data_IF_940872995392
#
_entry.id   IF_940872995392
#
_cell.length_a   1.000
_cell.length_b   1.000
_cell.length_c   1.000
_cell.angle_alpha   90.00
_cell.angle_beta   90.00
_cell.angle_gamma   90.00
#
_symmetry.space_group_name_H-M   'P 1'
#
loop_
_entity.id
_entity.type
_entity.pdbx_description
1 polymer ?
#
# COMPACT_ATOMS: atom_id res chain seq x y z
N UNK A 1 -2.06 -24.77 11.00
CA UNK A 1 -0.98 -23.73 11.07
C UNK A 1 -1.01 -22.88 9.99
N UNK A 2 -1.37 -21.36 10.17
CA UNK A 2 -1.31 -20.47 9.01
C UNK A 2 -0.03 -19.74 8.75
N UNK A 3 1.35 -20.81 8.81
CA UNK A 3 2.10 -19.95 8.44
C UNK A 3 2.90 -18.95 7.75
N UNK A 4 1.76 -18.02 6.82
CA UNK A 4 2.00 -16.97 6.32
C UNK A 4 1.38 -15.88 7.10
N UNK A 5 0.64 -15.94 7.77
CA UNK A 5 0.11 -15.32 9.30
C UNK A 5 1.24 -14.81 10.23
N UNK A 6 1.55 -16.14 10.59
CA UNK A 6 2.85 -16.31 11.80
C UNK A 6 3.84 -15.21 11.04
N UNK A 7 4.33 -15.54 9.86
CA UNK A 7 5.39 -14.71 9.37
C UNK A 7 5.33 -13.52 9.26
N UNK A 8 4.27 -13.05 8.67
CA UNK A 8 3.77 -11.01 8.73
C UNK A 8 3.76 -10.88 9.97
N UNK A 9 3.55 -11.56 11.07
CA UNK A 9 3.39 -11.43 12.60
C UNK A 9 4.93 -10.85 13.11
N UNK A 10 5.81 -11.69 12.77
CA UNK A 10 7.15 -11.69 12.77
C UNK A 10 7.82 -10.53 12.43
N UNK A 11 7.35 -10.28 11.10
CA UNK A 11 7.70 -9.09 10.19
C UNK A 11 7.48 -7.76 10.96
N UNK A 12 6.72 -7.84 10.84
CA UNK A 12 5.32 -6.52 12.01
C UNK A 12 6.25 -6.12 13.15
N UNK A 13 6.16 -7.12 13.64
CA UNK A 13 6.74 -6.76 15.29
C UNK A 13 8.21 -6.45 14.95
N UNK A 14 8.81 -7.11 13.71
CA UNK A 14 10.35 -6.49 13.68
C UNK A 14 10.98 -5.26 13.03
N UNK A 15 9.48 -4.84 12.69
CA UNK A 15 9.17 -3.52 12.30
C UNK A 15 8.75 -2.22 13.23
N UNK A 16 8.76 -2.66 14.57
CA UNK A 16 8.15 -2.08 15.79
C UNK A 16 6.41 -1.78 15.82
N UNK A 17 5.71 -2.40 15.17
CA UNK A 17 4.37 -2.38 15.22
C UNK A 17 3.87 -3.37 16.06
N UNK A 18 2.54 -2.69 16.89
CA UNK A 18 2.01 -3.55 17.86
C UNK A 18 0.22 -3.90 16.90
N UNK A 19 0.44 -5.11 17.19
CA UNK A 19 -0.67 -6.15 16.48
C UNK A 19 -2.01 -5.85 17.71
N UNK A 20 -2.73 -4.99 17.07
CA UNK A 20 -4.25 -4.97 17.97
C UNK A 20 -4.88 -5.79 17.68
N UNK A 21 -5.01 -6.60 16.30
CA UNK A 21 -6.32 -7.30 15.70
C UNK A 21 -5.26 -8.07 14.56
N UNK A 22 -6.26 -9.19 14.21
CA UNK A 22 -6.17 -10.20 12.92
C UNK A 22 -7.27 -9.98 11.90
N UNK A 23 -7.39 -9.52 11.03
CA UNK A 23 -8.58 -9.76 10.22
C UNK A 23 -8.34 -10.84 8.86
N UNK A 24 -8.80 -11.75 8.90
CA UNK A 24 -8.51 -12.68 7.69
C UNK A 24 -9.71 -12.64 6.37
N UNK A 25 -9.54 -12.93 4.99
CA UNK A 25 -10.88 -12.93 4.26
C UNK A 25 -9.93 -13.92 2.91
N UNK A 26 -11.02 -15.06 2.75
CA UNK A 26 -11.07 -15.58 1.72
C UNK A 26 -11.69 -15.45 0.79
N UNK A 27 -11.00 -15.77 -0.65
CA UNK A 27 -10.91 -15.28 -1.47
C UNK A 27 -10.16 -15.97 -2.54
N UNK A 28 -10.82 -16.49 -4.16
CA UNK A 28 -10.17 -16.83 -4.99
C UNK A 28 -9.20 -15.56 -5.88
N UNK A 29 -9.61 -14.49 -6.14
CA UNK A 29 -8.69 -13.32 -6.59
C UNK A 29 -9.09 -11.97 -6.13
N UNK A 30 -7.99 -11.01 -5.79
CA UNK A 30 -8.02 -10.05 -5.59
C UNK A 30 -9.04 -8.99 -5.91
N UNK A 31 -9.97 -8.30 -5.04
CA UNK A 31 -10.79 -7.25 -5.48
C UNK A 31 -10.17 -6.04 -6.59
N UNK A 32 -10.51 -5.59 -7.79
CA UNK A 32 -9.43 -4.87 -8.52
C UNK A 32 -9.89 -3.29 -7.57
N UNK A 33 -10.67 -2.84 -6.59
CA UNK A 33 -11.12 -1.45 -5.87
C UNK A 33 -10.13 -1.29 -4.77
N UNK A 34 -9.80 -2.47 -3.83
CA UNK A 34 -9.66 -2.87 -2.17
C UNK A 34 -9.25 -3.90 -2.16
N UNK A 35 -8.79 -4.92 -2.86
CA UNK A 35 -7.68 -5.80 -2.62
C UNK A 35 -8.94 -7.09 -2.52
N UNK A 36 -9.82 -6.52 -0.99
CA UNK A 36 -10.61 -7.28 -0.35
C UNK A 36 -12.37 -6.89 -0.67
N UNK A 37 -13.19 -7.41 -0.58
CA UNK A 37 -14.77 -6.92 -0.63
C UNK A 37 -15.10 -6.19 -0.09
N UNK A 38 -16.03 -5.60 -0.33
CA UNK A 38 -16.68 -4.31 0.31
C UNK A 38 -17.06 -4.59 1.68
N UNK A 39 -17.91 -5.87 2.40
CA UNK A 39 -18.53 -5.96 3.10
C UNK A 39 -17.76 -6.54 4.13
N UNK A 40 -15.76 -6.71 4.04
CA UNK A 40 -15.14 -7.24 4.35
C UNK A 40 -14.14 -5.85 4.62
N UNK A 41 -14.34 -4.83 4.10
CA UNK A 41 -13.72 -3.61 3.80
C UNK A 41 -14.69 -2.64 4.98
N UNK A 42 -15.96 -2.58 5.34
CA UNK A 42 -16.86 -2.52 6.62
C UNK A 42 -16.29 -2.73 7.31
N UNK A 43 -16.50 -4.07 7.60
CA UNK A 43 -15.79 -5.14 9.08
C UNK A 43 -14.66 -4.30 9.20
N UNK A 44 -13.55 -4.21 8.22
CA UNK A 44 -12.07 -3.74 8.48
C UNK A 44 -12.39 -2.03 9.09
N UNK A 45 -13.24 -1.77 8.56
CA UNK A 45 -13.19 0.49 8.87
C UNK A 45 -14.00 0.27 10.22
N UNK A 46 -15.12 -0.68 10.79
CA UNK A 46 -15.71 -0.55 12.19
C UNK A 46 -14.19 -1.35 13.36
N UNK A 47 -13.71 -2.10 13.06
CA UNK A 47 -12.39 -2.57 13.60
C UNK A 47 -11.76 -1.56 13.79
N UNK A 48 -10.92 -1.06 12.74
CA UNK A 48 -10.42 0.20 13.07
C UNK A 48 -10.79 1.54 13.81
N UNK A 49 -12.25 1.91 14.08
CA UNK A 49 -12.80 2.82 14.55
C UNK A 49 -12.41 2.28 16.07
N UNK A 50 -13.40 1.23 16.23
CA UNK A 50 -13.25 0.66 17.54
C UNK A 50 -12.05 0.48 18.38
N UNK A 51 -10.96 0.17 17.56
CA UNK A 51 -9.34 0.16 17.78
C UNK A 51 -8.53 0.82 17.94
N UNK A 52 -9.46 2.17 17.24
CA UNK A 52 -8.89 3.86 17.32
C UNK A 52 -7.09 3.35 16.54
N UNK A 53 -7.16 2.25 15.78
CA UNK A 53 -6.24 1.75 14.66
C UNK A 53 -5.69 2.95 13.69
N UNK A 54 -4.27 3.50 14.08
CA UNK A 54 -3.73 4.15 12.97
C UNK A 54 -3.31 3.67 11.58
N UNK A 55 -3.00 2.46 11.55
CA UNK A 55 -2.11 1.55 10.70
C UNK A 55 -3.17 0.67 10.30
N UNK A 56 -2.81 0.44 9.23
CA UNK A 56 -3.70 -1.04 8.49
C UNK A 56 -2.58 -2.05 7.65
N UNK A 57 -1.97 -2.88 8.29
CA UNK A 57 -0.95 -3.97 7.08
C UNK A 57 -1.89 -4.64 6.32
N UNK A 58 -1.41 -4.84 5.27
CA UNK A 58 -1.68 -5.95 4.61
C UNK A 58 -0.65 -7.64 4.10
N UNK A 59 -0.78 -8.48 4.27
CA UNK A 59 -0.11 -9.12 3.97
C UNK A 59 0.28 -9.08 2.63
N UNK A 60 -0.10 -8.77 1.72
CA UNK A 60 0.08 -9.20 0.31
C UNK A 60 -0.02 -7.63 0.02
N UNK A 61 1.00 -7.65 -1.68
CA UNK A 61 1.16 -6.36 -2.11
C UNK A 61 -0.17 -5.89 -2.29
N UNK A 62 -0.37 -4.49 -2.70
CA UNK A 62 -1.45 -3.91 -3.27
C UNK A 62 -0.93 -3.36 -4.65
N UNK A 63 -2.02 -3.05 -5.16
CA UNK A 63 -2.05 -1.96 -6.27
C UNK A 63 -1.87 -0.68 -5.79
N UNK A 64 -1.49 0.23 -6.77
CA UNK A 64 -1.11 1.47 -5.83
C UNK A 64 -2.78 2.24 -5.67
N UNK A 65 -3.80 1.61 -6.57
CA UNK A 65 -5.55 2.27 -7.01
C UNK A 65 -5.84 1.28 -5.37
N UNK A 66 -5.86 0.41 -5.47
CA UNK A 66 -6.00 -0.04 -3.86
C UNK A 66 -6.07 0.64 -2.69
N UNK A 67 -4.21 0.82 -2.34
CA UNK A 67 -4.13 1.47 -1.28
C UNK A 67 -4.52 2.55 -1.07
N UNK A 68 -4.46 3.48 -2.20
CA UNK A 68 -5.69 4.83 -2.04
C UNK A 68 -6.86 4.69 -1.54
N UNK A 69 -7.87 3.45 -2.63
CA UNK A 69 -9.45 3.48 -2.08
C UNK A 69 -9.22 3.22 -0.52
N UNK A 70 -8.81 2.05 -0.28
CA UNK A 70 -8.88 1.66 1.06
C UNK A 70 -8.06 2.61 2.29
N UNK A 71 -6.88 3.32 1.62
CA UNK A 71 -7.28 4.44 2.90
C UNK A 71 -8.08 5.95 3.12
N UNK A 72 -8.92 5.42 1.82
CA UNK A 72 -10.19 6.71 1.56
C UNK A 72 -11.27 5.97 2.25
N UNK A 73 -11.89 5.27 2.76
CA UNK A 73 -12.39 4.01 3.01
C UNK A 73 -12.12 4.45 4.90
N UNK A 74 -11.25 3.85 5.01
CA UNK A 74 -10.39 2.90 6.83
C UNK A 74 -10.02 4.90 7.18
N UNK A 75 -10.39 5.97 6.35
CA UNK A 75 -9.50 6.92 7.10
C UNK A 75 -7.93 6.92 8.12
N UNK A 76 -6.94 6.10 7.81
CA UNK A 76 -5.98 5.74 8.48
C UNK A 76 -5.06 5.19 7.45
N UNK A 77 -3.79 4.94 7.49
CA UNK A 77 -2.75 5.11 6.69
C UNK A 77 -2.94 3.22 6.57
N UNK A 78 -2.67 2.97 5.38
CA UNK A 78 -2.68 1.63 5.00
C UNK A 78 -1.25 1.11 4.20
N UNK A 79 -0.47 0.19 4.33
CA UNK A 79 0.51 -0.06 3.68
C UNK A 79 0.76 -1.47 3.84
N UNK A 80 1.56 -2.05 2.81
CA UNK A 80 1.45 -2.84 2.61
C UNK A 80 2.70 -4.37 2.75
N UNK A 81 3.00 -5.36 2.19
CA UNK A 81 3.64 -6.16 2.49
C UNK A 81 5.45 -5.60 2.03
N UNK A 82 5.14 -5.19 1.06
CA UNK A 82 6.44 -4.39 0.09
C UNK A 82 6.80 -3.65 0.81
N UNK A 83 5.92 -2.17 1.32
CA UNK A 83 5.96 -1.16 2.20
C UNK A 83 6.73 -1.49 3.47
N UNK A 84 6.33 -2.88 4.36
CA UNK A 84 6.66 -3.42 5.73
C UNK A 84 8.34 -3.58 5.15
N UNK A 85 8.68 -4.38 4.08
CA UNK A 85 9.43 -4.79 4.04
C UNK A 85 10.96 -4.05 3.94
N UNK A 86 10.52 -2.85 3.25
CA UNK A 86 11.03 -1.12 2.92
C UNK A 86 11.87 -0.73 4.28
N UNK A 87 10.64 -0.54 5.07
CA UNK A 87 10.71 -0.15 6.50
C UNK A 87 12.05 -0.50 7.60
N UNK A 88 11.41 -1.94 7.26
CA UNK A 88 12.62 -3.19 8.03
C UNK A 88 14.19 -2.96 7.79
N UNK A 89 14.10 -2.51 6.24
CA UNK A 89 15.48 -2.44 5.78
C UNK A 89 15.53 -0.83 6.38
N UNK A 90 15.33 0.27 5.58
CA UNK A 90 15.69 1.26 6.31
C UNK A 90 16.26 1.18 7.78
N UNK A 91 15.66 0.83 8.67
CA UNK A 91 15.52 0.63 10.01
C UNK A 91 17.24 -0.49 10.32
N UNK A 92 17.19 -1.22 9.33
CA UNK A 92 18.46 -2.19 9.62
C UNK A 92 20.21 -1.45 9.17
N UNK A 93 19.55 -0.96 7.86
CA UNK A 93 20.72 -0.53 6.86
C UNK A 93 21.95 0.81 7.48
N UNK A 94 22.70 0.34 8.30
CA UNK A 94 24.04 0.72 8.86
C UNK A 94 25.09 1.70 8.12
N UNK A 95 25.47 1.20 6.71
CA UNK A 95 26.22 1.17 5.58
C UNK A 95 26.21 2.42 5.01
N UNK A 96 26.91 3.42 4.53
CA UNK A 96 26.49 4.52 3.55
C UNK A 96 25.32 3.33 2.11
N UNK A 97 26.35 2.71 1.97
CA UNK A 97 25.45 2.21 0.49
C UNK A 97 24.60 1.37 0.37
N UNK A 98 24.10 0.48 1.79
CA UNK A 98 23.13 -0.17 2.22
C UNK A 98 21.88 0.78 2.70
N UNK A 99 22.22 2.60 3.24
CA UNK A 99 21.07 3.43 3.11
C UNK A 99 20.75 3.47 1.80
N UNK A 100 21.63 3.84 1.15
CA UNK A 100 21.69 4.40 -0.54
C UNK A 100 20.62 3.44 -1.23
N UNK A 101 20.86 2.21 -1.49
CA UNK A 101 20.30 1.30 -1.45
C UNK A 101 18.32 1.21 -1.31
N UNK A 102 18.79 1.11 -0.24
CA UNK A 102 17.25 0.89 0.59
C UNK A 102 16.52 2.39 0.03
N UNK A 103 16.96 3.32 0.22
CA UNK A 103 16.74 5.01 -0.57
C UNK A 103 16.11 4.53 -1.78
N UNK A 104 16.93 4.41 -2.81
CA UNK A 104 16.48 3.65 -4.15
C UNK A 104 15.18 3.02 -4.49
N UNK A 105 15.44 1.64 -3.45
CA UNK A 105 14.13 0.92 -3.17
C UNK A 105 13.12 1.56 -3.41
N UNK A 106 12.85 2.53 -1.85
CA UNK A 106 11.81 3.13 -1.54
C UNK A 106 11.55 4.49 -3.00
N UNK A 107 12.21 4.93 -3.16
CA UNK A 107 11.67 5.84 -4.14
C UNK A 107 11.34 5.12 -5.76
N UNK A 108 11.96 4.24 -6.23
CA UNK A 108 11.13 3.29 -7.54
C UNK A 108 9.92 2.71 -6.75
N UNK A 109 9.99 2.21 -5.64
CA UNK A 109 8.55 2.22 -5.00
C UNK A 109 7.47 2.99 -5.50
N UNK A 110 7.68 4.07 -4.59
CA UNK A 110 6.89 5.37 -4.59
C UNK A 110 6.54 6.13 -6.57
N UNK A 111 7.76 5.73 -6.99
CA UNK A 111 7.42 6.47 -8.66
C UNK A 111 6.10 5.51 -9.20
N UNK A 112 6.20 4.02 -8.52
CA UNK A 112 5.22 3.39 -9.43
C UNK A 112 4.22 3.76 -8.85
N UNK A 113 3.84 4.05 -7.39
CA UNK A 113 2.55 4.27 -7.13
C UNK A 113 2.50 5.30 -7.32
N UNK A 114 2.77 6.64 -8.14
CA UNK A 114 2.35 7.94 -8.45
C UNK A 114 2.37 8.16 -10.13
N UNK A 115 2.88 7.01 -10.56
CA UNK A 115 2.59 7.02 -12.39
C UNK A 115 1.40 6.91 -12.84
N UNK A 116 1.02 5.63 -12.09
CA UNK A 116 -0.94 5.70 -12.29
C UNK A 116 -1.85 6.24 -11.71
N UNK A 117 -1.64 6.98 -10.93
CA UNK A 117 -2.02 8.51 -9.95
C UNK A 117 -2.52 9.48 -11.20
N UNK A 118 -1.51 9.80 -12.21
CA UNK A 118 -1.49 10.94 -12.62
C UNK A 118 -2.70 10.93 -13.65
N UNK A 119 -3.27 9.97 -13.87
CA UNK A 119 -4.65 10.16 -14.37
C UNK A 119 -5.82 10.48 -14.16
N UNK A 120 -5.91 10.83 -12.85
CA UNK A 120 -7.23 11.08 -11.88
C UNK A 120 -6.62 12.69 -11.84
N UNK A 121 -5.23 13.12 -12.02
CA UNK A 121 -4.58 14.52 -11.56
C UNK A 121 -4.79 15.32 -13.11
N UNK A 122 -4.83 14.63 -14.30
CA UNK A 122 -5.26 15.11 -15.58
C UNK A 122 -6.67 15.76 -15.86
N UNK A 123 -7.21 14.96 -14.91
CA UNK A 123 -8.95 14.87 -15.43
C UNK A 123 -9.61 16.74 -14.53
N UNK A 124 -8.59 16.85 -13.55
CA UNK A 124 -8.79 18.67 -12.18
C UNK A 124 -8.40 19.26 -13.55
N UNK A 125 -7.13 19.23 -14.22
CA UNK A 125 -6.78 20.12 -15.45
C UNK A 125 -8.00 20.89 -16.66
N UNK A 126 -8.84 20.35 -16.80
CA UNK A 126 -9.92 20.54 -17.73
C UNK A 126 -9.54 19.76 -19.03
N UNK A 127 -10.78 18.82 -19.44
CA UNK A 127 -10.85 18.78 -20.58
C UNK A 127 -11.00 19.90 -21.51
N UNK A 128 -9.74 20.32 -22.06
CA UNK A 128 -9.62 21.47 -22.82
C UNK A 128 -8.81 21.35 -23.52
N UNK A 129 -8.64 20.45 -24.94
CA UNK A 129 -7.68 20.22 -26.30
C UNK A 129 -6.64 20.69 -25.65
N UNK A 130 -5.68 19.90 -25.53
CA UNK A 130 -4.21 19.46 -25.88
C UNK A 130 -3.87 18.34 -26.87
N UNK A 131 -4.72 18.36 -27.96
CA UNK A 131 -4.30 17.58 -29.01
C UNK A 131 -2.94 17.80 -29.81
N UNK A 132 -2.00 18.24 -29.50
CA UNK A 132 -0.62 18.48 -29.87
C UNK A 132 0.24 17.07 -30.32
N UNK A 133 0.11 17.47 -31.82
CA UNK A 133 0.85 16.25 -32.79
C UNK A 133 2.56 16.00 -32.14
N UNK A 134 2.61 14.80 -32.18
CA UNK A 134 4.03 14.16 -31.74
C UNK A 134 4.80 14.39 -30.60
N UNK A 135 4.67 13.29 -29.53
CA UNK A 135 5.06 12.85 -28.39
C UNK A 135 4.86 11.46 -28.06
N UNK A 136 5.31 10.39 -28.59
CA UNK A 136 5.09 9.25 -28.53
C UNK A 136 5.19 9.25 -26.95
N UNK A 137 3.66 8.06 -26.45
CA UNK A 137 3.64 7.31 -25.10
C UNK A 137 5.10 6.64 -24.63
N UNK A 138 5.57 6.82 -23.73
CA UNK A 138 6.88 6.75 -23.35
C UNK A 138 6.06 5.21 -22.53
N UNK A 139 6.65 3.88 -23.39
CA UNK A 139 6.76 2.61 -22.66
C UNK A 139 7.93 2.22 -21.56
#
# INVERSE_FOLDING_TARGET
>A
MNHSLDECTELALSAGLDILTHLSAKRVAPHPKSFIGSGKVEELAAEVEALCAELVLFNHELAPAQGRNLEKYLQCRVIDRTELILDIFAQRARSFEGKLQVELAQLQHLSSCLVRGWTHLERQKGGIGLRGPGETQLE
#
